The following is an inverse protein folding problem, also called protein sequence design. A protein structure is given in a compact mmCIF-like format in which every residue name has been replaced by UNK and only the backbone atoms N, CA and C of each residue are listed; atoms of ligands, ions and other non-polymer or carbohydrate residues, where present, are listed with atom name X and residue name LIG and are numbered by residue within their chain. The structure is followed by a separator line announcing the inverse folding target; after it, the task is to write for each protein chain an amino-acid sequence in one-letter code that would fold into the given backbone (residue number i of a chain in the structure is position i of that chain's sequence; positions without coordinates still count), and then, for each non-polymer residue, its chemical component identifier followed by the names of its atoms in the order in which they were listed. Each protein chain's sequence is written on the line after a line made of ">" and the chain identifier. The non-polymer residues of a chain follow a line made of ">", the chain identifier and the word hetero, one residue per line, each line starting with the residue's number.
data_IF_203502230923
#
_entry.id   IF_203502230923
#
_cell.length_a   1.000
_cell.length_b   1.000
_cell.length_c   1.000
_cell.angle_alpha   90.00
_cell.angle_beta   90.00
_cell.angle_gamma   90.00
#
_symmetry.space_group_name_H-M   'P 1'
#
loop_
_entity.id
_entity.type
_entity.pdbx_description
1 polymer ?
#
# COMPACT_ATOMS: atom_id res chain seq x y z
N UNK A 1 4.98 -20.81 32.76
CA UNK A 1 3.86 -19.69 32.52
C UNK A 1 3.42 -18.90 31.66
N UNK A 2 2.40 -19.53 31.04
CA UNK A 2 1.33 -19.12 29.93
C UNK A 2 -0.11 -18.11 30.09
N UNK A 3 0.15 -16.41 30.23
CA UNK A 3 -0.77 -15.75 30.31
C UNK A 3 -1.61 -15.43 28.91
N UNK A 4 -3.03 -16.27 28.59
CA UNK A 4 -4.14 -15.21 27.83
C UNK A 4 -4.27 -14.22 28.41
N UNK A 5 -4.15 -13.55 27.11
CA UNK A 5 -4.50 -11.78 27.19
C UNK A 5 -5.28 -11.72 26.01
N UNK A 6 -6.51 -12.32 25.29
CA UNK A 6 -7.58 -12.13 24.46
C UNK A 6 -6.81 -12.09 23.09
N UNK A 7 -6.25 -13.28 22.53
CA UNK A 7 -6.35 -13.11 20.87
C UNK A 7 -7.34 -14.23 21.04
N UNK A 8 -8.18 -14.91 20.41
CA UNK A 8 -9.18 -15.59 19.67
C UNK A 8 -8.43 -16.53 18.43
N UNK A 9 -8.58 -17.51 18.38
CA UNK A 9 -8.06 -18.29 17.22
C UNK A 9 -8.46 -17.72 16.11
N UNK A 10 -7.93 -16.31 15.94
CA UNK A 10 -8.38 -15.43 14.23
C UNK A 10 -8.73 -16.51 12.98
N UNK A 11 -10.45 -16.60 13.00
CA UNK A 11 -11.38 -16.81 11.82
C UNK A 11 -10.56 -15.90 10.77
N UNK A 12 -10.65 -16.51 9.56
CA UNK A 12 -10.71 -15.99 8.14
C UNK A 12 -11.08 -14.99 7.76
N UNK A 13 -12.67 -14.13 8.50
CA UNK A 13 -13.03 -13.09 8.71
C UNK A 13 -12.86 -11.93 8.81
N UNK A 14 -11.66 -12.64 10.35
CA UNK A 14 -11.21 -11.22 11.66
C UNK A 14 -10.22 -11.06 10.43
N UNK A 15 -9.71 -11.82 9.26
CA UNK A 15 -7.94 -11.11 8.51
C UNK A 15 -8.77 -10.42 7.60
N UNK A 16 -9.65 -10.51 6.95
CA UNK A 16 -10.22 -10.46 5.83
C UNK A 16 -11.33 -8.53 6.33
N UNK A 17 -11.43 -8.42 7.45
CA UNK A 17 -12.15 -7.28 8.36
C UNK A 17 -10.67 -6.34 8.06
N UNK A 18 -9.44 -6.61 8.46
CA UNK A 18 -8.39 -6.26 9.08
C UNK A 18 -7.54 -5.67 7.72
N UNK A 19 -7.69 -6.39 6.32
CA UNK A 19 -7.23 -6.30 5.47
C UNK A 19 -8.12 -5.02 4.35
N UNK A 20 -9.33 -5.11 4.66
CA UNK A 20 -10.21 -3.85 4.14
C UNK A 20 -10.43 -2.53 5.25
N UNK A 21 -9.84 -2.66 6.65
CA UNK A 21 -9.70 -1.58 7.28
C UNK A 21 -8.49 -0.98 6.39
N UNK A 22 -7.09 -1.70 6.14
CA UNK A 22 -5.74 -1.38 6.02
C UNK A 22 -6.32 -0.95 4.95
N UNK A 23 -6.90 -1.13 3.37
CA UNK A 23 -7.24 -0.78 2.28
C UNK A 23 -7.89 1.08 2.53
N UNK A 24 -8.88 0.96 3.43
CA UNK A 24 -9.81 1.98 3.39
C UNK A 24 -8.80 3.18 3.78
N UNK A 25 -8.24 2.57 5.50
CA UNK A 25 -6.92 3.79 5.75
C UNK A 25 -5.80 4.43 4.31
N UNK A 26 -5.17 3.43 4.06
CA UNK A 26 -4.72 3.61 2.71
C UNK A 26 -4.96 4.81 1.90
N UNK A 27 -5.98 3.91 1.56
CA UNK A 27 -7.28 5.05 0.26
C UNK A 27 -6.91 6.82 0.81
N UNK A 28 -7.59 6.90 2.15
CA UNK A 28 -7.77 7.99 3.33
C UNK A 28 -6.86 8.94 3.00
N UNK A 29 -5.37 8.15 3.39
CA UNK A 29 -3.94 8.78 3.02
C UNK A 29 -3.45 9.15 1.75
N UNK A 30 -3.82 8.69 1.05
CA UNK A 30 -3.75 8.50 -0.43
C UNK A 30 -4.26 9.91 -0.63
N UNK A 31 -5.37 9.54 -0.30
CA UNK A 31 -6.62 11.05 -1.18
C UNK A 31 -5.88 12.04 -0.53
N UNK A 32 -5.53 12.42 1.01
CA UNK A 32 -5.18 13.43 1.37
C UNK A 32 -4.00 13.71 1.16
N UNK A 33 -3.35 12.79 0.62
CA UNK A 33 -2.22 13.39 0.00
C UNK A 33 -1.90 13.87 -1.97
N UNK A 34 -3.02 13.12 -1.96
CA UNK A 34 -3.27 13.52 -3.74
C UNK A 34 -2.78 14.95 -4.45
N UNK A 35 -3.14 15.93 -3.87
CA UNK A 35 -2.68 17.27 -4.42
C UNK A 35 -0.73 16.93 -4.74
N UNK A 36 -0.37 16.20 -3.62
CA UNK A 36 1.04 16.44 -3.67
C UNK A 36 1.03 15.38 -4.82
N UNK A 37 0.92 13.99 -4.74
CA UNK A 37 1.10 13.04 -4.98
C UNK A 37 0.73 12.45 -6.94
N UNK A 38 -0.34 13.27 -6.97
CA UNK A 38 -0.50 13.65 -8.58
C UNK A 38 -0.03 15.41 -9.15
N UNK A 39 0.80 16.20 -8.30
CA UNK A 39 1.03 17.37 -9.10
C UNK A 39 2.41 16.51 -9.97
N UNK A 40 2.14 16.90 -11.20
CA UNK A 40 3.39 17.02 -11.94
C UNK A 40 4.34 17.72 -12.27
N UNK A 41 4.24 18.58 -11.52
CA UNK A 41 5.81 19.87 -10.83
C UNK A 41 6.34 18.64 -9.93
N UNK A 42 6.56 17.81 -9.04
CA UNK A 42 7.08 17.40 -8.22
C UNK A 42 7.67 16.64 -8.83
N UNK A 43 8.68 16.11 -8.28
CA UNK A 43 9.60 15.15 -8.96
C UNK A 43 9.22 13.91 -8.69
N UNK A 44 9.13 12.75 -9.53
CA UNK A 44 8.44 11.15 -9.37
C UNK A 44 9.39 10.89 -7.78
N UNK A 45 10.92 10.95 -7.70
CA UNK A 45 11.50 10.31 -6.84
C UNK A 45 11.04 11.10 -5.56
N UNK A 46 10.84 12.13 -5.25
CA UNK A 46 9.96 12.81 -4.09
C UNK A 46 8.51 12.50 -3.81
N UNK A 47 7.75 12.51 -4.82
CA UNK A 47 6.41 11.63 -4.52
C UNK A 47 6.72 10.17 -3.82
N UNK A 48 7.75 9.30 -4.58
CA UNK A 48 8.18 8.01 -3.71
C UNK A 48 8.09 7.65 -2.59
N UNK A 49 9.21 8.86 -2.18
CA UNK A 49 9.76 9.06 -0.92
C UNK A 49 8.46 9.28 0.56
N UNK A 50 7.52 10.41 -0.12
CA UNK A 50 6.46 10.63 0.76
C UNK A 50 4.74 9.60 0.66
N UNK A 51 5.15 8.74 -0.60
CA UNK A 51 4.46 8.01 -0.58
C UNK A 51 4.78 6.99 0.39
N UNK A 52 6.20 6.36 0.57
CA UNK A 52 6.41 5.61 1.26
C UNK A 52 6.26 5.60 2.92
N UNK A 53 6.41 6.74 3.00
CA UNK A 53 6.27 7.34 4.43
C UNK A 53 4.72 7.19 4.89
N UNK A 54 4.23 8.29 4.00
CA UNK A 54 2.78 8.29 4.60
C UNK A 54 1.52 6.75 4.09
N UNK A 55 1.53 6.51 3.11
CA UNK A 55 0.67 5.51 2.46
C UNK A 55 0.98 4.35 2.28
N UNK A 56 2.81 3.85 2.28
CA UNK A 56 2.83 2.40 2.14
C UNK A 56 2.76 2.20 3.80
N UNK A 57 3.28 2.86 4.81
CA UNK A 57 3.12 2.69 6.24
C UNK A 57 2.03 2.70 6.64
N UNK A 58 0.81 3.24 6.02
CA UNK A 58 -0.45 2.75 6.54
C UNK A 58 -1.18 1.31 5.99
N UNK A 59 -0.62 0.77 4.89
CA UNK A 59 -0.86 -0.45 4.04
C UNK A 59 0.04 -1.56 4.78
N UNK A 60 1.38 -1.12 5.78
CA UNK A 60 1.82 -1.82 6.24
C UNK A 60 2.02 -2.23 7.70
N UNK A 61 1.66 -1.03 8.16
CA UNK A 61 2.50 -1.63 9.79
C UNK A 61 1.74 -2.26 10.81
N UNK A 62 0.73 -3.34 10.50
CA UNK A 62 0.27 -4.46 10.96
C UNK A 62 0.34 -5.89 10.46
N UNK A 63 1.51 -6.11 9.53
CA UNK A 63 1.86 -6.87 8.67
C UNK A 63 3.19 -7.24 10.06
N UNK A 64 3.81 -6.68 10.37
CA UNK A 64 4.37 -6.90 11.27
C UNK A 64 4.52 -7.79 12.59
N UNK A 65 3.40 -8.00 12.68
CA UNK A 65 2.54 -8.52 14.38
C UNK A 65 1.95 -10.11 13.67
N UNK A 66 1.85 -10.69 12.15
CA UNK A 66 1.16 -11.54 12.20
C UNK A 66 1.48 -12.25 10.50
N UNK A 67 1.48 -13.38 10.53
CA UNK A 67 2.02 -14.47 9.08
C UNK A 67 0.75 -14.64 8.15
N UNK A 68 0.83 -12.77 7.74
CA UNK A 68 -0.33 -12.94 6.56
C UNK A 68 0.63 -14.46 5.31
N UNK A 69 -1.27 -15.03 5.49
CA UNK A 69 -1.46 -15.19 4.51
C UNK A 69 -1.00 -14.76 2.74
N UNK A 70 -0.16 -15.34 1.86
CA UNK A 70 0.13 -15.18 0.54
C UNK A 70 -0.85 -14.68 -0.05
N UNK A 71 -1.96 -15.00 -0.48
CA UNK A 71 -3.16 -14.21 -1.40
C UNK A 71 -3.50 -13.13 -0.97
N UNK A 72 -3.36 -12.43 0.40
CA UNK A 72 -3.15 -11.29 1.20
C UNK A 72 -2.36 -10.42 0.78
N UNK A 73 -1.42 -10.67 0.78
CA UNK A 73 -0.64 -9.81 -0.12
C UNK A 73 -0.56 -9.58 -1.56
N UNK A 74 -1.01 -10.03 -2.26
CA UNK A 74 -1.82 -9.80 -3.64
C UNK A 74 -2.59 -8.38 -3.19
N UNK A 75 -3.71 -8.80 -2.65
CA UNK A 75 -4.49 -7.59 -2.62
C UNK A 75 -4.05 -6.06 -2.47
N UNK A 76 -3.56 -6.01 -1.07
CA UNK A 76 -2.47 -5.06 -1.09
C UNK A 76 -1.61 -4.55 -2.12
N UNK A 77 -0.74 -5.52 -2.85
CA UNK A 77 0.28 -5.59 -4.16
C UNK A 77 -0.51 -4.38 -4.94
N UNK A 78 -1.90 -5.11 -5.16
CA UNK A 78 -2.26 -4.38 -6.74
C UNK A 78 -2.83 -3.05 -6.21
N UNK A 79 -3.41 -2.49 -4.86
CA UNK A 79 -3.73 -1.11 -4.70
C UNK A 79 -2.17 -0.46 -4.56
N UNK A 80 -1.35 -1.00 -4.01
CA UNK A 80 -0.61 -0.06 -4.24
C UNK A 80 0.03 0.04 -5.78
N UNK A 81 0.20 -1.25 -6.68
CA UNK A 81 0.65 -0.22 -7.65
C UNK A 81 -0.37 0.23 -8.42
N UNK A 82 -2.36 0.33 -8.45
CA UNK A 82 -2.85 1.25 -8.83
C UNK A 82 -2.14 2.47 -8.85
N UNK A 83 -1.99 2.98 -7.16
CA UNK A 83 -1.54 3.79 -6.66
C UNK A 83 -0.29 4.69 -7.35
N UNK A 84 0.25 3.71 -7.74
CA UNK A 84 1.92 3.74 -7.82
C UNK A 84 2.31 4.51 -9.64
N UNK A 85 0.84 3.98 -10.49
CA UNK A 85 0.74 4.20 -11.79
C UNK A 85 0.14 5.38 -11.83
N UNK A 86 -1.23 5.86 -10.86
CA UNK A 86 -1.61 6.91 -10.62
C UNK A 86 -0.71 8.15 -10.66
N UNK A 87 -0.03 8.65 -9.34
CA UNK A 87 1.10 9.60 -9.21
C UNK A 87 2.25 9.18 -10.38
N UNK A 88 2.23 8.28 -10.87
CA UNK A 88 3.81 8.29 -12.21
C UNK A 88 2.68 8.96 -13.53
N UNK A 89 1.47 9.19 -13.49
CA UNK A 89 0.62 9.24 -14.60
C UNK A 89 0.77 8.38 -16.37
N UNK A 90 1.17 6.90 -15.73
CA UNK A 90 0.78 6.06 -16.42
C UNK A 90 -0.63 5.43 -16.45
N UNK A 91 -1.13 5.10 -17.65
CA UNK A 91 -2.26 4.26 -18.19
C UNK A 91 -1.97 3.33 -18.20
N UNK A 92 -3.17 1.98 -18.11
CA UNK A 92 -3.31 1.18 -18.59
C UNK A 92 -2.52 0.83 -20.44
N UNK A 93 -3.30 1.69 -21.37
CA UNK A 93 -2.85 1.76 -22.95
C UNK A 93 -1.34 1.90 -22.93
N UNK A 94 -0.47 2.65 -21.99
CA UNK A 94 0.86 2.90 -22.07
C UNK A 94 1.72 1.29 -22.06
N UNK A 95 0.97 0.40 -21.71
CA UNK A 95 1.34 -1.06 -21.48
C UNK A 95 2.51 -1.28 -20.62
N UNK A 96 3.21 -0.46 -19.90
CA UNK A 96 4.04 -0.36 -19.29
C UNK A 96 3.67 -0.93 -17.92
N UNK A 97 5.20 -2.23 -17.90
CA UNK A 97 5.27 -3.19 -17.15
C UNK A 97 5.19 -2.68 -14.95
N UNK A 98 4.90 -3.24 -14.47
CA UNK A 98 4.88 -2.98 -12.95
C UNK A 98 6.41 -2.79 -12.50
N UNK A 99 7.25 -3.56 -12.65
CA UNK A 99 8.72 -3.60 -12.44
C UNK A 99 9.39 -2.60 -12.98
N UNK A 100 9.09 -1.82 -13.94
CA UNK A 100 9.32 -0.16 -14.02
C UNK A 100 8.84 0.75 -13.52
N UNK A 101 7.48 0.82 -13.49
CA UNK A 101 7.10 2.09 -12.42
C UNK A 101 8.10 1.92 -10.86
N UNK A 102 7.79 0.57 -10.32
CA UNK A 102 8.54 0.40 -9.05
C UNK A 102 10.22 0.68 -9.08
N UNK A 103 11.08 0.61 -10.37
CA UNK A 103 12.56 0.90 -10.49
C UNK A 103 12.81 2.93 -10.15
N UNK A 104 11.90 3.13 -11.09
CA UNK A 104 11.17 5.02 -11.22
C UNK A 104 10.74 5.63 -9.95
N UNK A 105 9.93 4.67 -9.32
CA UNK A 105 9.48 5.09 -8.29
C UNK A 105 11.00 5.23 -6.79
N UNK A 106 11.64 3.80 -6.63
CA UNK A 106 12.23 3.94 -5.72
C UNK A 106 13.80 3.63 -6.23
N UNK A 107 14.07 3.93 -7.44
CA UNK A 107 15.45 4.05 -7.80
C UNK A 107 16.52 5.36 -6.98
N UNK A 108 17.29 4.61 -6.04
CA UNK A 108 18.49 6.26 -5.23
C UNK A 108 18.91 7.22 -6.50
#
# INVERSE_FOLDING_TARGET
>A
MFINLGSIVQSDGEIDGDIINKIQVGWLKWRNASGLLCDRKVPLKLKGKFYKMVVRHALSYSVECWPLKEKHNTKLSVIEMRMLRWMSGFTLRDRIRNEHICEKVWSH
#
